data_IF_296440029981
#
_entry.id   IF_296440029981
#
_cell.length_a   1.000
_cell.length_b   1.000
_cell.length_c   1.000
_cell.angle_alpha   90.00
_cell.angle_beta   90.00
_cell.angle_gamma   90.00
#
_symmetry.space_group_name_H-M   'P 1'
#
loop_
_entity.id
_entity.type
_entity.pdbx_description
1 polymer ?
#
# COMPACT_ATOMS: atom_id res chain seq x y z
N UNK A 1 -17.05 16.59 31.00
CA UNK A 1 -16.14 16.61 29.74
C UNK A 1 -16.32 16.03 28.49
N UNK A 2 -16.31 16.26 27.50
CA UNK A 2 -16.82 15.25 26.27
C UNK A 2 -15.51 15.31 25.35
N UNK A 3 -14.83 14.09 24.74
CA UNK A 3 -13.67 13.40 24.11
C UNK A 3 -14.35 12.70 22.42
N UNK A 4 -13.15 13.35 21.91
CA UNK A 4 -12.93 12.74 20.66
C UNK A 4 -11.96 11.35 20.42
N UNK A 5 -12.20 10.21 19.89
CA UNK A 5 -11.33 10.05 19.03
C UNK A 5 -11.64 9.23 18.10
N UNK A 6 -10.50 9.02 17.24
CA UNK A 6 -10.57 8.51 16.27
C UNK A 6 -10.41 6.94 16.06
N UNK A 7 -11.14 6.13 15.00
CA UNK A 7 -10.63 4.56 15.06
C UNK A 7 -10.51 4.42 13.68
N UNK A 8 -9.38 3.44 13.18
CA UNK A 8 -8.97 3.08 11.47
C UNK A 8 -8.58 1.48 12.18
N UNK A 9 -9.24 1.09 11.01
CA UNK A 9 -9.10 -0.42 10.98
C UNK A 9 -8.83 -0.89 9.09
N UNK A 10 -7.63 -1.44 9.04
CA UNK A 10 -7.43 -2.12 8.02
C UNK A 10 -7.35 -3.79 7.80
N UNK A 11 -7.66 -4.43 6.96
CA UNK A 11 -7.12 -5.47 6.70
C UNK A 11 -5.65 -6.03 6.56
N UNK A 12 -4.93 -7.00 6.92
CA UNK A 12 -3.85 -7.23 7.14
C UNK A 12 -4.06 -8.31 5.60
N UNK A 13 -2.60 -7.82 5.14
CA UNK A 13 -2.80 -8.46 3.43
C UNK A 13 -1.21 -8.92 3.84
N UNK A 14 -0.93 -9.84 3.18
CA UNK A 14 0.31 -10.76 2.91
C UNK A 14 1.23 -9.73 1.89
N UNK A 15 2.29 -8.50 2.33
CA UNK A 15 2.34 -8.20 1.32
C UNK A 15 4.04 -8.72 0.65
N UNK A 16 3.62 -9.81 0.66
CA UNK A 16 5.33 -10.48 -0.67
C UNK A 16 5.31 -10.87 -1.49
N UNK A 17 5.61 -9.29 -2.29
CA UNK A 17 5.49 -9.03 -3.90
C UNK A 17 6.34 -9.85 -4.64
N UNK A 18 6.42 -11.29 -5.09
CA UNK A 18 6.91 -12.01 -5.84
C UNK A 18 7.28 -11.42 -7.50
N UNK A 19 8.36 -10.81 -7.61
CA UNK A 19 8.98 -10.21 -9.20
C UNK A 19 9.58 -11.47 -9.66
N UNK A 20 8.62 -12.53 -10.51
CA UNK A 20 9.45 -13.31 -10.94
C UNK A 20 9.30 -12.78 -13.00
N UNK A 21 10.49 -12.95 -13.29
CA UNK A 21 11.15 -12.05 -14.44
C UNK A 21 11.73 -13.07 -15.56
N UNK A 22 10.64 -13.16 -16.69
CA UNK A 22 10.48 -13.93 -17.56
C UNK A 22 11.48 -13.33 -18.72
N UNK A 23 12.44 -13.89 -19.64
CA UNK A 23 12.69 -13.50 -20.75
C UNK A 23 11.97 -12.69 -21.78
N UNK A 24 10.67 -12.95 -21.84
CA UNK A 24 9.87 -12.08 -22.39
C UNK A 24 9.25 -10.75 -22.16
N UNK A 25 9.50 -10.73 -21.00
CA UNK A 25 9.02 -9.50 -20.04
C UNK A 25 10.25 -8.45 -20.23
N UNK A 26 11.41 -8.49 -20.52
CA UNK A 26 12.19 -7.38 -20.86
C UNK A 26 12.82 -7.27 -22.17
N UNK A 27 13.36 -6.23 -22.65
CA UNK A 27 14.68 -6.65 -23.55
C UNK A 27 15.77 -5.92 -23.00
N UNK A 28 16.62 -6.61 -23.50
CA UNK A 28 18.53 -6.24 -22.99
C UNK A 28 18.97 -5.87 -24.20
N UNK A 29 19.54 -4.88 -24.18
CA UNK A 29 20.43 -3.91 -25.34
C UNK A 29 21.98 -3.96 -24.36
N UNK A 30 22.38 -4.05 -25.34
CA UNK A 30 24.11 -4.11 -24.90
C UNK A 30 24.64 -3.19 -26.12
N UNK A 31 25.55 -1.76 -25.41
CA UNK A 31 26.29 -0.66 -26.10
C UNK A 31 27.50 -0.76 -25.19
N UNK A 32 28.33 0.28 -25.96
CA UNK A 32 29.47 1.09 -25.72
C UNK A 32 29.44 1.90 -24.36
N UNK A 33 30.17 1.39 -23.75
CA UNK A 33 30.07 2.45 -21.97
C UNK A 33 30.23 4.04 -22.49
N UNK A 34 29.92 4.84 -21.73
CA UNK A 34 30.06 6.39 -22.23
C UNK A 34 30.73 6.50 -21.00
N UNK A 35 31.80 7.14 -21.37
CA UNK A 35 32.96 8.34 -20.61
C UNK A 35 34.20 8.23 -21.38
N UNK A 36 34.76 9.07 -20.78
CA UNK A 36 36.28 9.57 -20.86
C UNK A 36 37.91 8.41 -20.37
N UNK A 37 37.18 7.06 -21.05
CA UNK A 37 37.43 5.52 -20.93
C UNK A 37 39.04 5.34 -21.46
N UNK A 38 39.74 4.54 -20.92
CA UNK A 38 40.90 4.31 -22.14
C UNK A 38 40.51 3.11 -22.91
N UNK A 39 41.49 2.51 -23.76
CA UNK A 39 41.44 1.49 -25.07
C UNK A 39 40.23 0.73 -24.86
N UNK A 40 40.12 -0.01 -23.54
CA UNK A 40 39.33 -1.29 -23.24
C UNK A 40 37.91 -0.50 -23.54
N UNK A 41 37.47 0.65 -23.05
CA UNK A 41 36.12 1.20 -23.03
C UNK A 41 35.15 1.69 -24.53
N UNK A 42 36.60 1.68 -25.74
CA UNK A 42 36.41 2.16 -26.89
C UNK A 42 35.92 1.13 -27.30
N UNK A 43 36.70 -0.30 -27.09
CA UNK A 43 36.95 -1.58 -27.76
C UNK A 43 35.62 -2.66 -27.44
N UNK A 44 35.07 -2.66 -26.29
CA UNK A 44 34.41 -3.75 -25.67
C UNK A 44 33.09 -2.49 -25.58
N UNK A 45 31.85 -3.80 -25.66
CA UNK A 45 30.29 -3.38 -25.53
C UNK A 45 29.93 -4.19 -24.28
N UNK A 46 30.22 -3.37 -23.27
CA UNK A 46 30.82 -3.65 -21.67
C UNK A 46 28.83 -3.35 -20.88
N UNK A 47 28.38 -1.89 -21.38
CA UNK A 47 27.06 -1.23 -21.24
C UNK A 47 26.18 -2.18 -21.27
N UNK A 48 25.11 -2.42 -20.16
CA UNK A 48 23.64 -3.16 -20.59
C UNK A 48 22.45 -1.98 -20.19
N UNK A 49 21.64 -2.26 -20.66
CA UNK A 49 20.44 -1.44 -20.95
C UNK A 49 19.45 -2.64 -20.41
N UNK A 50 18.50 -2.41 -20.10
CA UNK A 50 17.20 -3.51 -19.54
C UNK A 50 15.86 -2.75 -19.34
N UNK A 51 15.42 -2.98 -20.53
CA UNK A 51 13.82 -2.37 -20.28
C UNK A 51 12.77 -3.29 -20.51
N UNK A 52 11.75 -2.84 -19.41
CA UNK A 52 10.60 -3.57 -19.50
C UNK A 52 9.10 -3.35 -19.95
N UNK A 53 8.60 -4.48 -20.67
CA UNK A 53 7.82 -3.91 -21.67
C UNK A 53 6.55 -3.19 -20.95
N UNK A 54 6.13 -4.13 -19.50
CA UNK A 54 4.62 -3.59 -19.40
C UNK A 54 4.75 -2.44 -18.47
N UNK A 55 5.83 -2.01 -17.62
CA UNK A 55 5.71 -1.14 -16.80
C UNK A 55 6.64 0.42 -17.37
N UNK A 56 7.47 -0.12 -18.32
CA UNK A 56 8.23 0.73 -19.54
C UNK A 56 8.96 1.30 -18.52
N UNK A 57 9.79 0.49 -17.65
CA UNK A 57 10.86 1.10 -16.65
C UNK A 57 12.51 0.55 -17.43
N UNK A 58 13.50 1.66 -17.60
CA UNK A 58 14.52 1.34 -18.29
C UNK A 58 15.44 1.59 -16.95
N UNK A 59 16.51 0.46 -17.32
CA UNK A 59 17.08 0.24 -15.94
C UNK A 59 19.16 0.47 -17.20
N UNK A 60 19.72 1.13 -16.47
CA UNK A 60 21.07 0.94 -17.64
C UNK A 60 22.27 0.96 -16.50
N UNK A 61 23.09 0.12 -16.94
CA UNK A 61 24.54 -0.19 -15.62
C UNK A 61 25.84 -0.23 -16.68
N UNK A 62 26.59 0.29 -16.14
CA UNK A 62 28.17 0.81 -16.94
C UNK A 62 29.11 0.45 -15.89
N UNK A 63 28.72 -0.15 -14.65
CA UNK A 63 29.95 0.26 -13.79
C UNK A 63 30.67 -1.08 -13.49
N UNK A 64 30.88 -1.78 -14.56
CA UNK A 64 31.60 -2.51 -14.38
C UNK A 64 32.44 -2.94 -15.96
N UNK A 65 33.67 -3.78 -16.13
CA UNK A 65 34.37 -3.85 -16.78
C UNK A 65 33.69 -5.06 -17.87
N UNK A 66 33.03 -5.71 -17.04
CA UNK A 66 32.50 -7.33 -17.54
C UNK A 66 30.97 -6.91 -18.18
N UNK A 67 30.66 -7.52 -19.14
CA UNK A 67 29.03 -7.50 -19.80
C UNK A 67 28.10 -8.15 -18.62
N UNK A 68 28.51 -9.43 -17.70
CA UNK A 68 27.57 -10.15 -16.79
C UNK A 68 27.49 -9.49 -16.04
N UNK A 69 28.45 -9.09 -15.10
CA UNK A 69 28.69 -8.14 -13.87
C UNK A 69 27.19 -7.26 -13.91
N UNK A 70 27.74 -6.34 -15.27
CA UNK A 70 26.63 -5.27 -15.40
C UNK A 70 25.17 -5.69 -15.93
N UNK A 71 25.20 -6.81 -16.46
CA UNK A 71 23.65 -7.26 -16.49
C UNK A 71 22.96 -7.74 -15.17
N UNK A 72 23.53 -8.49 -13.98
CA UNK A 72 23.15 -9.09 -12.77
C UNK A 72 23.15 -7.60 -12.13
N UNK A 73 24.17 -6.54 -12.34
CA UNK A 73 23.42 -5.65 -11.43
C UNK A 73 22.66 -4.52 -11.73
N UNK A 74 22.20 -4.77 -13.69
CA UNK A 74 20.88 -3.92 -13.81
C UNK A 74 19.43 -5.17 -13.75
N UNK A 75 19.73 -6.18 -13.63
CA UNK A 75 18.71 -6.99 -12.47
C UNK A 75 18.48 -6.84 -11.37
N UNK A 76 18.82 -6.72 -10.77
CA UNK A 76 18.78 -6.28 -9.34
C UNK A 76 18.20 -4.69 -9.42
N UNK A 77 18.73 -3.83 -9.67
CA UNK A 77 18.24 -2.52 -10.03
C UNK A 77 16.86 -2.56 -10.59
N UNK A 78 16.61 -3.28 -11.50
CA UNK A 78 15.42 -3.38 -12.23
C UNK A 78 14.02 -4.15 -11.26
N UNK A 79 14.55 -5.30 -10.38
CA UNK A 79 14.04 -5.83 -9.48
C UNK A 79 13.37 -4.84 -8.26
N UNK A 80 14.33 -4.17 -7.85
CA UNK A 80 14.15 -2.76 -6.85
C UNK A 80 12.86 -1.71 -7.38
N UNK A 81 13.27 -1.88 -8.48
CA UNK A 81 12.31 -0.56 -9.24
C UNK A 81 10.74 -1.13 -9.71
N UNK A 82 10.70 -2.44 -9.58
CA UNK A 82 9.33 -2.48 -10.33
C UNK A 82 9.15 -3.31 -8.39
N UNK A 83 9.70 -3.45 -7.84
CA UNK A 83 8.80 -3.55 -6.22
C UNK A 83 8.66 -2.12 -5.87
N UNK A 84 9.50 -1.20 -5.87
CA UNK A 84 8.74 0.34 -5.20
C UNK A 84 7.17 0.51 -6.29
N UNK A 85 7.30 0.01 -7.89
CA UNK A 85 6.53 0.44 -8.79
C UNK A 85 5.27 -0.35 -8.11
N UNK A 86 4.74 -1.69 -8.11
CA UNK A 86 3.80 -2.33 -7.77
C UNK A 86 3.57 -1.98 -6.11
N UNK A 87 4.82 -1.61 -5.49
CA UNK A 87 4.48 -1.32 -3.88
C UNK A 87 3.23 0.04 -4.04
N UNK A 88 4.00 1.17 -4.94
CA UNK A 88 2.87 2.62 -5.28
C UNK A 88 1.99 2.04 -5.58
N UNK A 89 1.64 1.52 -6.85
CA UNK A 89 0.50 1.02 -7.13
C UNK A 89 -0.52 0.35 -6.06
N UNK A 90 -0.37 -0.37 -5.40
CA UNK A 90 -0.96 -1.06 -4.33
C UNK A 90 -1.31 -0.13 -3.06
N UNK A 91 -0.61 0.91 -2.96
CA UNK A 91 -0.66 1.79 -1.90
C UNK A 91 -1.94 2.65 -2.86
N UNK A 92 -1.44 2.55 -4.10
CA UNK A 92 -3.00 3.95 -4.86
C UNK A 92 -4.14 3.17 -4.75
N UNK A 93 -4.07 1.74 -4.61
CA UNK A 93 -5.47 0.78 -4.31
C UNK A 93 -5.97 1.09 -3.23
N UNK A 94 -4.83 0.88 -2.26
CA UNK A 94 -5.80 0.61 -0.78
C UNK A 94 -5.76 2.91 -0.46
N UNK A 95 -5.52 3.55 -1.12
CA UNK A 95 -5.91 4.98 -0.61
C UNK A 95 -7.25 4.68 -1.53
N UNK A 96 -7.82 4.67 -2.33
CA UNK A 96 -8.78 4.53 -3.26
C UNK A 96 -9.87 3.69 -2.40
N UNK A 97 -9.67 2.65 -1.49
CA UNK A 97 -10.37 2.05 -0.87
C UNK A 97 -9.99 2.48 0.44
N UNK A 98 -9.32 3.07 1.04
CA UNK A 98 -9.87 3.70 2.63
C UNK A 98 -10.64 4.98 2.32
N UNK A 99 -11.62 4.02 3.08
CA UNK A 99 -12.28 5.09 3.46
C UNK A 99 -12.16 6.61 3.80
N UNK A 100 -13.25 7.66 3.11
CA UNK A 100 -12.76 8.70 3.74
C UNK A 100 -12.16 9.21 4.64
N UNK A 101 -11.66 9.51 5.71
CA UNK A 101 -11.17 9.97 6.81
C UNK A 101 -12.17 11.26 7.11
N UNK A 102 -13.13 10.76 7.68
CA UNK A 102 -14.30 11.94 8.07
C UNK A 102 -13.31 12.78 8.97
N UNK A 103 -13.36 14.24 9.14
CA UNK A 103 -12.72 15.11 9.93
C UNK A 103 -13.34 14.60 11.63
N UNK A 104 -12.30 14.81 12.11
CA UNK A 104 -13.06 14.82 14.06
C UNK A 104 -13.63 15.58 14.06
N UNK A 105 -14.42 16.33 13.96
CA UNK A 105 -15.15 17.12 14.16
C UNK A 105 -16.95 17.05 14.68
N UNK A 106 -17.17 17.66 15.52
CA UNK A 106 -18.92 17.82 16.03
C UNK A 106 -19.84 17.02 14.84
N UNK A 107 -20.46 15.98 14.90
CA UNK A 107 -21.80 15.77 13.93
C UNK A 107 -20.98 14.67 12.93
N UNK A 108 -19.53 14.44 12.96
CA UNK A 108 -18.93 13.15 12.15
C UNK A 108 -18.80 11.74 12.94
N UNK A 109 -18.82 11.68 14.22
CA UNK A 109 -19.40 10.94 15.02
C UNK A 109 -20.06 9.71 14.88
N UNK A 110 -19.66 8.52 14.72
CA UNK A 110 -20.62 7.44 14.30
C UNK A 110 -21.48 6.55 16.13
N UNK A 111 -20.63 6.86 17.21
CA UNK A 111 -21.35 6.34 18.12
C UNK A 111 -20.86 7.62 19.20
N UNK A 112 -21.65 7.30 20.30
CA UNK A 112 -21.91 8.11 21.49
C UNK A 112 -21.80 7.18 22.60
N UNK A 113 -20.49 7.57 23.36
CA UNK A 113 -20.91 6.87 24.91
C UNK A 113 -20.32 7.78 26.02
N UNK A 114 -22.43 8.07 26.51
CA UNK A 114 -22.60 8.78 27.63
C UNK A 114 -22.34 8.64 28.67
N UNK A 115 -21.29 8.75 29.84
CA UNK A 115 -21.33 7.78 30.93
C UNK A 115 -22.04 8.87 32.15
N UNK A 116 -22.32 9.98 32.01
CA UNK A 116 -23.01 10.98 32.74
C UNK A 116 -23.76 11.87 32.11
N UNK A 117 -25.09 12.60 32.91
CA UNK A 117 -25.18 11.68 34.03
C UNK A 117 -26.53 10.80 33.98
N UNK A 118 -27.04 9.80 32.84
CA UNK A 118 -27.17 8.34 32.47
C UNK A 118 -26.51 7.79 31.71
N UNK A 119 -26.77 6.50 31.89
CA UNK A 119 -25.50 5.81 30.85
C UNK A 119 -25.64 5.20 29.76
N UNK A 120 -25.36 5.28 28.44
CA UNK A 120 -25.82 5.11 27.49
C UNK A 120 -24.84 4.84 26.27
N UNK A 121 -25.10 3.45 25.41
CA UNK A 121 -23.90 3.69 23.94
C UNK A 121 -24.82 3.96 23.34
N UNK A 122 -24.37 4.81 22.06
CA UNK A 122 -25.55 5.02 21.04
C UNK A 122 -24.81 5.01 19.93
N UNK A 123 -25.08 4.20 19.10
CA UNK A 123 -24.92 4.17 17.34
C UNK A 123 -25.50 5.25 16.64
N UNK A 124 -25.06 5.77 16.01
CA UNK A 124 -25.85 6.89 15.33
C UNK A 124 -26.35 6.80 13.52
N UNK A 125 -25.62 5.65 13.57
CA UNK A 125 -25.97 5.23 11.97
C UNK A 125 -26.47 3.87 12.10
N UNK A 126 -26.95 3.16 12.97
CA UNK A 126 -28.08 2.21 12.95
C UNK A 126 -29.00 2.39 13.70
N UNK A 127 -29.00 3.75 14.60
CA UNK A 127 -29.88 3.41 16.07
C UNK A 127 -29.65 2.85 17.11
N UNK A 128 -28.93 1.61 16.79
CA UNK A 128 -28.65 0.86 18.53
C UNK A 128 -28.50 1.92 19.57
N UNK A 129 -29.07 1.24 20.92
CA UNK A 129 -28.80 1.87 21.98
C UNK A 129 -28.73 0.58 23.07
N UNK A 130 -27.64 0.36 23.77
CA UNK A 130 -27.18 0.15 25.03
C UNK A 130 -26.96 0.88 26.01
N UNK A 131 -27.74 -0.05 27.31
CA UNK A 131 -27.52 1.31 28.77
C UNK A 131 -26.66 0.67 29.69
N UNK A 132 -26.21 -1.00 29.53
CA UNK A 132 -25.15 -0.77 30.49
C UNK A 132 -23.68 -0.45 29.87
N UNK A 133 -22.64 0.56 29.64
CA UNK A 133 -21.84 1.35 29.01
C UNK A 133 -20.51 -0.25 29.55
N UNK A 134 -20.25 -0.29 30.89
CA UNK A 134 -19.47 -0.81 31.14
C UNK A 134 -19.25 -2.42 31.09
N UNK A 135 -20.35 -2.91 30.15
CA UNK A 135 -20.07 -4.34 29.70
C UNK A 135 -19.58 -3.89 28.04
N UNK A 136 -20.11 -3.07 27.15
CA UNK A 136 -19.78 -2.75 26.00
C UNK A 136 -18.27 -2.46 26.11
N UNK A 137 -17.54 -1.51 27.19
CA UNK A 137 -16.00 -0.95 27.48
C UNK A 137 -15.62 -2.12 27.90
N UNK A 138 -15.63 -3.05 28.10
CA UNK A 138 -15.18 -4.60 28.41
C UNK A 138 -15.31 -5.16 26.86
N UNK A 139 -15.48 -4.72 25.91
CA UNK A 139 -15.50 -5.41 24.79
C UNK A 139 -16.76 -6.31 24.10
N UNK A 140 -18.03 -6.46 24.61
CA UNK A 140 -19.28 -6.57 23.88
C UNK A 140 -19.85 -5.47 22.91
N UNK A 141 -18.74 -5.14 21.86
CA UNK A 141 -19.51 -4.68 20.96
C UNK A 141 -19.93 -5.40 19.42
N UNK A 142 -20.20 -6.81 19.98
CA UNK A 142 -20.93 -7.59 19.41
C UNK A 142 -22.18 -6.86 18.59
N UNK A 143 -23.04 -6.86 19.37
CA UNK A 143 -24.54 -5.72 18.79
C UNK A 143 -24.21 -4.74 17.76
N UNK A 144 -23.38 -3.81 18.09
CA UNK A 144 -23.03 -2.76 17.00
C UNK A 144 -23.07 -2.97 15.32
N UNK A 145 -21.52 -4.28 15.88
CA UNK A 145 -21.33 -4.66 14.84
C UNK A 145 -22.08 -5.50 13.82
N UNK A 146 -23.04 -6.15 14.44
CA UNK A 146 -23.67 -6.58 13.82
C UNK A 146 -25.30 -5.90 13.29
N UNK A 147 -25.70 -4.97 13.80
CA UNK A 147 -26.62 -4.20 13.54
C UNK A 147 -25.90 -3.42 12.31
N UNK A 148 -24.79 -2.73 12.04
CA UNK A 148 -24.01 -2.03 11.19
C UNK A 148 -24.28 -2.89 9.91
N UNK A 149 -23.36 -3.73 10.05
CA UNK A 149 -23.62 -5.17 8.68
C UNK A 149 -24.59 -5.55 8.61
N UNK A 150 -26.01 -5.60 9.19
CA UNK A 150 -27.14 -5.76 8.59
C UNK A 150 -27.28 -4.28 8.04
N UNK A 151 -27.38 -3.14 8.38
CA UNK A 151 -27.78 -1.80 7.96
C UNK A 151 -26.81 -1.90 6.65
N UNK A 152 -25.80 -1.92 6.54
CA UNK A 152 -24.67 -2.23 5.44
C UNK A 152 -24.77 -2.67 4.37
N UNK A 153 -26.03 -3.72 4.44
CA UNK A 153 -26.26 -5.50 3.54
C UNK A 153 -27.61 -4.67 3.11
N UNK A 154 -28.21 -3.50 3.64
CA UNK A 154 -29.39 -3.03 3.31
C UNK A 154 -29.56 -2.46 2.11
N UNK A 155 -28.20 -1.52 1.61
CA UNK A 155 -28.31 -0.70 1.33
C UNK A 155 -28.77 1.05 1.62
N UNK A 156 -29.17 1.05 2.75
CA UNK A 156 -29.04 2.75 3.14
C UNK A 156 -28.12 3.37 3.34
#
# INVERSE_FOLDING_TARGET
HTSFTSVYASPVVDDTIEIDLKPEDYRLDTYRAGGAGGQHVNKTDSAVRITHYATGIVVQCQNERSQVMNKDVAFKMLKSRLYEYYKEEKEKEHQKDAIEKKEITWGSQIRSYVFQPYTMVKDHRTGTTIGNIQAVMDGEIGPFIEGYLQWAQKGE
#
